data_IF_582956628103
#
_entry.id   IF_582956628103
#
_cell.length_a   1.000
_cell.length_b   1.000
_cell.length_c   1.000
_cell.angle_alpha   90.00
_cell.angle_beta   90.00
_cell.angle_gamma   90.00
#
_symmetry.space_group_name_H-M   'P 1'
#
loop_
_entity.id
_entity.type
_entity.pdbx_description
1 polymer ?
#
# COMPACT_ATOMS: atom_id res chain seq x y z
N UNK A 1 -43.99 19.12 38.22
CA UNK A 1 -44.03 17.97 37.72
C UNK A 1 -44.87 18.54 35.97
N UNK A 2 -44.43 18.73 34.53
CA UNK A 2 -43.32 17.63 34.42
C UNK A 2 -43.08 18.65 33.37
N UNK A 3 -41.62 18.83 32.90
CA UNK A 3 -40.81 19.83 31.53
C UNK A 3 -39.46 19.01 31.53
N UNK A 4 -39.60 17.89 31.29
CA UNK A 4 -38.86 17.26 30.24
C UNK A 4 -38.98 15.91 29.51
N UNK A 5 -37.83 16.05 28.13
CA UNK A 5 -38.14 15.29 27.25
C UNK A 5 -38.81 15.39 26.09
N UNK A 6 -38.52 16.01 24.94
CA UNK A 6 -39.36 15.15 23.59
C UNK A 6 -38.06 15.92 22.49
N UNK A 7 -36.36 15.91 23.13
CA UNK A 7 -35.45 16.17 21.87
C UNK A 7 -35.17 14.06 21.91
N UNK A 8 -36.25 14.05 20.86
CA UNK A 8 -35.94 12.92 19.53
C UNK A 8 -36.09 12.82 18.29
N UNK A 9 -35.04 13.25 18.01
CA UNK A 9 -34.81 12.78 16.21
C UNK A 9 -35.54 11.52 15.99
N UNK A 10 -35.86 11.20 15.18
CA UNK A 10 -35.61 9.91 14.22
C UNK A 10 -36.44 10.04 13.04
N UNK A 11 -35.90 9.86 11.85
CA UNK A 11 -36.26 9.43 10.57
C UNK A 11 -37.16 9.79 10.24
N UNK A 12 -37.58 10.34 9.14
CA UNK A 12 -38.47 10.05 7.62
C UNK A 12 -37.57 9.71 6.54
N UNK A 13 -37.93 9.47 5.57
CA UNK A 13 -39.15 8.57 4.81
C UNK A 13 -38.58 7.75 3.83
N UNK A 14 -37.99 6.13 3.84
CA UNK A 14 -37.89 5.06 3.01
C UNK A 14 -39.02 4.51 2.62
N UNK A 15 -39.98 4.62 2.01
CA UNK A 15 -41.37 4.13 1.63
C UNK A 15 -40.91 4.41 -0.28
N UNK A 16 -40.04 3.77 -1.23
CA UNK A 16 -40.44 4.04 -2.36
C UNK A 16 -40.16 2.16 -2.96
N UNK A 17 -41.17 1.74 -3.05
CA UNK A 17 -41.86 1.16 -4.57
C UNK A 17 -41.24 0.03 -5.29
N UNK A 18 -41.65 -1.40 -5.20
CA UNK A 18 -40.70 -2.45 -6.52
C UNK A 18 -41.46 -2.17 -7.60
N UNK A 19 -40.17 -2.57 -8.03
CA UNK A 19 -40.65 -1.87 -10.02
C UNK A 19 -39.52 -3.48 -10.70
N UNK A 20 -40.01 -4.47 -11.04
CA UNK A 20 -39.59 -5.59 -11.70
C UNK A 20 -38.93 -5.15 -12.88
N UNK A 21 -37.63 -4.94 -13.56
CA UNK A 21 -37.45 -5.26 -15.09
C UNK A 21 -36.51 -6.46 -15.43
N UNK A 22 -36.93 -7.42 -16.10
CA UNK A 22 -36.01 -8.34 -16.37
C UNK A 22 -34.90 -8.23 -17.46
N UNK A 23 -34.01 -9.07 -17.18
CA UNK A 23 -33.09 -8.85 -18.85
C UNK A 23 -31.65 -10.07 -18.11
N UNK A 24 -32.17 -11.50 -19.39
CA UNK A 24 -31.85 -12.30 -18.91
C UNK A 24 -30.19 -12.52 -19.58
N UNK A 25 -29.20 -13.08 -18.21
CA UNK A 25 -27.78 -13.98 -19.34
C UNK A 25 -26.48 -12.95 -19.35
N UNK A 26 -25.95 -12.02 -18.28
CA UNK A 26 -24.58 -12.29 -17.77
C UNK A 26 -24.22 -12.60 -16.58
N UNK A 27 -25.01 -13.50 -16.01
CA UNK A 27 -24.46 -13.74 -14.42
C UNK A 27 -23.44 -14.26 -14.69
N UNK A 28 -22.97 -15.27 -15.33
CA UNK A 28 -21.63 -16.39 -14.98
C UNK A 28 -20.27 -15.65 -14.62
N UNK A 29 -19.99 -14.78 -15.19
CA UNK A 29 -18.98 -14.17 -15.11
C UNK A 29 -18.56 -13.28 -14.09
N UNK A 30 -19.75 -12.77 -13.44
CA UNK A 30 -19.75 -11.40 -12.26
C UNK A 30 -19.53 -12.36 -10.94
N UNK A 31 -20.09 -14.01 -11.12
CA UNK A 31 -20.09 -14.13 -9.46
C UNK A 31 -18.70 -15.26 -9.01
N UNK A 32 -17.58 -15.45 -10.31
CA UNK A 32 -16.39 -15.68 -10.02
C UNK A 32 -15.49 -14.24 -9.64
N UNK A 33 -15.83 -13.16 -9.59
CA UNK A 33 -14.69 -11.99 -9.44
C UNK A 33 -15.36 -10.61 -9.09
N UNK A 34 -16.62 -10.75 -8.38
CA UNK A 34 -17.73 -10.05 -7.97
C UNK A 34 -18.69 -9.96 -6.89
N UNK A 35 -18.08 -10.59 -5.94
CA UNK A 35 -18.49 -9.66 -4.66
C UNK A 35 -18.61 -8.37 -4.78
N UNK A 36 -19.11 -7.65 -4.94
CA UNK A 36 -19.77 -6.18 -5.36
C UNK A 36 -19.48 -5.91 -3.94
N UNK A 37 -18.61 -5.35 -3.39
CA UNK A 37 -19.11 -4.40 -2.43
C UNK A 37 -19.71 -3.12 -2.93
N UNK A 38 -20.88 -2.80 -2.24
CA UNK A 38 -21.15 -1.55 -3.01
C UNK A 38 -21.18 -0.22 -2.18
N UNK A 39 -19.52 -0.25 -2.22
CA UNK A 39 -19.06 0.70 -1.68
C UNK A 39 -19.58 1.93 -2.23
N UNK A 40 -20.13 3.07 -1.31
CA UNK A 40 -20.98 4.31 -1.52
C UNK A 40 -19.31 5.15 -2.86
N UNK A 41 -19.54 6.00 -3.42
CA UNK A 41 -18.91 6.36 -4.05
C UNK A 41 -17.45 7.33 -3.57
N UNK A 42 -17.59 7.49 -2.54
CA UNK A 42 -16.98 8.46 -1.14
C UNK A 42 -16.01 7.60 -1.15
N UNK A 43 -16.62 6.40 -0.71
CA UNK A 43 -15.22 5.10 0.17
C UNK A 43 -14.62 4.21 -0.74
N UNK A 44 -14.75 4.48 -1.89
CA UNK A 44 -13.41 4.41 -3.20
C UNK A 44 -11.92 4.60 -2.84
N UNK A 45 -12.19 6.02 -3.07
CA UNK A 45 -10.78 6.84 -2.81
C UNK A 45 -10.01 6.76 -1.55
N UNK A 46 -10.65 6.46 -0.54
CA UNK A 46 -10.67 6.10 1.27
C UNK A 46 -9.70 5.01 1.19
N UNK A 47 -10.34 3.64 0.68
CA UNK A 47 -9.82 2.34 0.55
C UNK A 47 -8.49 2.47 -0.31
N UNK A 48 -8.46 3.27 -1.75
CA UNK A 48 -7.26 3.54 -2.54
C UNK A 48 -6.08 3.71 -1.61
N UNK A 49 -6.53 5.23 -0.86
CA UNK A 49 -5.24 5.58 0.02
C UNK A 49 -4.70 5.01 1.13
N UNK A 50 -5.47 4.16 1.80
CA UNK A 50 -5.10 3.07 2.59
C UNK A 50 -4.43 1.95 2.22
N UNK A 51 -4.93 1.14 1.17
CA UNK A 51 -4.45 -0.06 0.52
C UNK A 51 -2.73 1.02 -0.27
N UNK A 52 -2.73 1.54 -0.98
CA UNK A 52 -1.31 2.10 -1.45
C UNK A 52 -0.34 2.89 -0.31
N UNK A 53 -0.80 3.20 1.24
CA UNK A 53 -0.70 3.44 2.03
C UNK A 53 0.47 2.52 2.88
N UNK A 54 -0.50 1.35 2.86
CA UNK A 54 -0.18 -0.08 3.91
C UNK A 54 0.86 -0.47 2.64
N UNK A 55 0.42 -0.76 1.41
CA UNK A 55 1.13 -1.49 0.38
C UNK A 55 2.58 -1.05 0.59
N UNK A 56 2.43 0.59 -0.27
CA UNK A 56 3.67 1.02 0.26
C UNK A 56 4.84 0.76 1.66
N UNK A 57 3.94 0.80 2.64
CA UNK A 57 4.99 0.81 3.73
C UNK A 57 5.48 -0.69 3.79
N UNK A 58 4.86 -1.68 3.73
CA UNK A 58 5.36 -3.07 3.60
C UNK A 58 6.80 -3.44 2.38
N UNK A 59 6.55 -2.53 1.78
CA UNK A 59 7.19 -2.43 0.11
C UNK A 59 8.93 -1.94 1.00
N UNK A 60 8.26 -0.55 1.58
CA UNK A 60 9.63 -0.41 1.92
C UNK A 60 10.87 -1.07 3.41
N UNK A 61 9.69 -1.64 4.04
CA UNK A 61 10.12 -2.36 5.34
C UNK A 61 10.74 -3.58 4.31
N UNK A 62 10.60 -3.92 3.27
CA UNK A 62 10.82 -5.14 2.73
C UNK A 62 12.48 -4.76 2.02
N UNK A 63 12.21 -4.07 1.61
CA UNK A 63 13.41 -3.01 0.61
C UNK A 63 14.72 -2.76 1.42
N UNK A 64 14.18 -2.48 2.93
CA UNK A 64 15.43 -2.01 3.77
C UNK A 64 15.77 -3.47 4.55
N UNK A 65 14.96 -4.50 4.52
CA UNK A 65 15.50 -5.67 4.69
C UNK A 65 16.42 -6.54 4.39
N UNK A 66 16.25 -6.38 2.38
CA UNK A 66 17.20 -6.77 1.66
C UNK A 66 18.15 -6.13 1.17
N UNK A 67 18.19 -4.85 1.05
CA UNK A 67 18.85 -4.10 0.60
C UNK A 67 20.32 -3.10 1.31
N UNK A 68 19.37 -3.34 2.86
CA UNK A 68 20.34 -2.28 3.75
C UNK A 68 22.15 -2.89 3.48
N UNK A 69 22.68 -2.54 3.79
CA UNK A 69 24.07 -2.64 3.96
C UNK A 69 24.48 -3.18 5.45
N UNK A 70 23.46 -2.92 6.16
CA UNK A 70 23.52 -2.93 7.81
C UNK A 70 23.10 -4.40 7.84
N UNK A 71 22.34 -4.82 7.24
CA UNK A 71 21.82 -6.27 7.36
C UNK A 71 22.09 -7.08 6.72
N UNK A 72 23.14 -7.90 6.87
CA UNK A 72 24.14 -9.29 6.40
C UNK A 72 23.25 -10.30 6.71
N UNK A 73 22.73 -10.85 6.05
CA UNK A 73 21.51 -12.50 6.11
C UNK A 73 22.84 -13.10 5.59
N UNK A 74 24.19 -12.90 4.73
CA UNK A 74 25.07 -13.87 4.68
C UNK A 74 25.99 -13.69 6.26
N UNK A 75 25.47 -14.60 7.38
CA UNK A 75 26.56 -15.19 8.46
C UNK A 75 27.66 -15.95 7.81
N UNK A 76 28.46 -15.84 6.52
CA UNK A 76 29.21 -17.44 6.93
C UNK A 76 29.96 -17.27 5.97
N UNK A 77 29.88 -16.63 4.89
CA UNK A 77 30.85 -16.06 3.50
C UNK A 77 30.61 -14.59 3.43
N UNK A 78 30.73 -13.48 4.06
CA UNK A 78 30.67 -12.72 4.42
C UNK A 78 30.82 -11.93 5.74
N UNK A 79 31.96 -12.42 6.06
CA UNK A 79 32.48 -11.85 7.18
C UNK A 79 32.73 -10.13 7.59
N UNK A 80 32.85 -9.60 6.52
CA UNK A 80 32.88 -8.33 6.18
C UNK A 80 31.78 -7.53 5.64
N UNK A 81 31.01 -7.25 5.75
CA UNK A 81 29.80 -7.22 4.72
C UNK A 81 30.29 -5.52 4.02
N UNK A 82 31.01 -4.99 4.51
CA UNK A 82 31.34 -3.86 3.66
C UNK A 82 32.52 -3.89 2.37
N UNK A 83 32.95 -5.16 2.36
CA UNK A 83 34.01 -5.40 1.24
C UNK A 83 33.53 -5.74 0.28
N UNK A 84 32.35 -5.88 0.34
CA UNK A 84 31.29 -6.15 -1.46
C UNK A 84 30.11 -4.80 -1.89
N UNK A 85 30.66 -3.64 -0.97
CA UNK A 85 30.35 -2.43 -1.67
C UNK A 85 30.99 -1.72 -2.39
N UNK A 86 30.47 -1.89 -3.34
CA UNK A 86 30.87 -0.18 -4.30
C UNK A 86 30.85 0.62 -4.38
N UNK A 87 31.37 1.84 -4.59
CA UNK A 87 31.31 3.10 -4.24
C UNK A 87 30.57 3.41 -5.45
N UNK A 88 29.94 2.31 -6.53
CA UNK A 88 29.13 2.82 -7.24
C UNK A 88 27.75 2.49 -7.08
N UNK A 89 27.48 1.42 -5.99
CA UNK A 89 26.08 1.26 -5.48
C UNK A 89 25.44 2.14 -4.94
N UNK A 90 24.14 2.50 -5.53
CA UNK A 90 23.08 3.49 -4.65
C UNK A 90 22.53 2.76 -3.59
N UNK A 91 22.95 3.33 -2.71
CA UNK A 91 21.65 2.61 -1.28
C UNK A 91 20.33 3.50 -1.59
N UNK A 92 20.97 4.56 -2.00
CA UNK A 92 19.43 5.95 -1.66
C UNK A 92 18.51 5.21 -2.49
N UNK A 93 17.51 5.40 -2.47
CA UNK A 93 16.11 5.51 -3.14
C UNK A 93 16.21 6.77 -4.15
N UNK A 94 16.55 8.18 -4.11
CA UNK A 94 17.02 9.03 -4.92
C UNK A 94 18.37 9.55 -4.40
N UNK A 95 18.79 9.74 -5.92
CA UNK A 95 20.24 10.65 -5.56
C UNK A 95 20.24 11.87 -6.45
N UNK A 96 19.95 13.27 -5.53
CA UNK A 96 19.42 14.44 -5.92
C UNK A 96 20.71 15.07 -6.86
N UNK A 97 22.00 15.10 -6.34
CA UNK A 97 23.09 15.46 -6.61
C UNK A 97 24.29 14.58 -6.35
N UNK A 98 23.97 13.57 -6.58
CA UNK A 98 25.46 12.66 -5.96
C UNK A 98 25.36 11.22 -7.53
N UNK A 99 26.34 11.63 -8.70
CA UNK A 99 26.15 10.38 -9.56
C UNK A 99 26.94 9.45 -9.33
N UNK A 100 26.25 8.72 -8.64
CA UNK A 100 27.32 7.14 -8.26
C UNK A 100 28.50 6.59 -9.57
N UNK A 101 27.64 6.50 -10.64
CA UNK A 101 27.87 5.96 -12.27
C UNK A 101 29.90 6.55 -12.09
N UNK A 102 29.84 7.72 -11.50
CA UNK A 102 31.35 8.20 -12.33
C UNK A 102 32.78 7.90 -10.33
N UNK A 103 31.97 7.57 -9.44
CA UNK A 103 32.44 7.10 -8.23
C UNK A 103 33.61 6.51 -8.49
N UNK A 104 34.61 6.74 -8.81
CA UNK A 104 35.79 5.78 -8.36
C UNK A 104 36.34 5.33 -7.19
N UNK A 105 36.53 4.48 -6.49
CA UNK A 105 37.23 3.48 -5.80
C UNK A 105 38.69 4.10 -5.52
N UNK A 106 38.51 4.66 -4.07
CA UNK A 106 40.03 5.60 -3.83
C UNK A 106 40.97 4.38 -3.08
N UNK A 107 40.57 3.49 -2.22
CA UNK A 107 41.16 2.58 -1.93
C UNK A 107 41.23 1.19 -2.57
N UNK A 108 42.89 0.67 -2.74
CA UNK A 108 43.28 -0.65 -2.77
C UNK A 108 42.12 -1.44 -2.75
N UNK A 109 41.74 -2.83 -3.69
CA UNK A 109 40.78 -3.92 -2.97
C UNK A 109 41.98 -4.58 -2.46
N UNK A 110 41.45 -4.84 -1.21
CA UNK A 110 41.75 -6.38 0.02
C UNK A 110 40.96 -7.44 -0.02
#
# INVERSE_FOLDING_TARGET
>A
MELVTLQRRDESPCVHRAGRKDLPSTAGLRQLLGGGAECPPHLIPLIGFISVGLGSAVLYLLRLALYSPDVSWDRKNNPEPWNKLSPTDQYKFLAVSTNYKSLKKDRPSF
#
